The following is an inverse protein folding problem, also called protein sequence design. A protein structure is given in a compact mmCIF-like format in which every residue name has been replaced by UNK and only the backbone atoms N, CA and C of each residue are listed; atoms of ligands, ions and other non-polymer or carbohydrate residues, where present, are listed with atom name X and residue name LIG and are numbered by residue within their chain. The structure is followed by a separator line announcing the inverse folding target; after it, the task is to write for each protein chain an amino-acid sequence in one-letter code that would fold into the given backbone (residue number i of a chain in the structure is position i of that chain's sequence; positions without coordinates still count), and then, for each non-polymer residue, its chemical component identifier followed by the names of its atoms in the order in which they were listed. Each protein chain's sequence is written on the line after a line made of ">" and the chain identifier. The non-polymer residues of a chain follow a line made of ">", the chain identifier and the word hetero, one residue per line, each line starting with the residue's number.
data_IF_797170637305
#
_entry.id   IF_797170637305
#
_cell.length_a   1.000
_cell.length_b   1.000
_cell.length_c   1.000
_cell.angle_alpha   90.00
_cell.angle_beta   90.00
_cell.angle_gamma   90.00
#
_symmetry.space_group_name_H-M   'P 1'
#
loop_
_entity.id
_entity.type
_entity.pdbx_description
1 polymer ?
#
# COMPACT_ATOMS: atom_id res chain seq x y z
N UNK A 1 17.54 13.21 16.29
CA UNK A 1 16.01 13.93 15.58
C UNK A 1 15.76 12.20 15.67
N UNK A 2 14.66 12.55 15.55
CA UNK A 2 13.38 11.45 15.75
C UNK A 2 13.36 11.04 14.01
N UNK A 3 13.21 10.13 13.99
CA UNK A 3 13.50 9.24 12.09
C UNK A 3 11.81 9.34 12.21
N UNK A 4 11.39 9.67 10.37
CA UNK A 4 9.99 9.60 9.87
C UNK A 4 9.90 8.49 9.43
N UNK A 5 8.85 7.51 9.79
CA UNK A 5 8.38 6.69 8.56
C UNK A 5 7.14 6.61 7.91
N UNK A 6 7.09 5.62 6.60
CA UNK A 6 5.63 5.52 6.34
C UNK A 6 5.30 4.13 6.21
N UNK A 7 4.41 3.53 6.01
CA UNK A 7 3.98 2.55 5.54
C UNK A 7 3.43 1.60 4.12
N UNK A 8 3.66 1.05 3.44
CA UNK A 8 3.32 0.39 2.27
C UNK A 8 2.84 -0.58 2.56
N UNK A 9 1.15 -0.63 1.78
CA UNK A 9 0.60 -2.21 1.84
C UNK A 9 1.26 -2.62 0.42
N UNK A 10 1.93 -3.35 0.02
CA UNK A 10 2.35 -3.57 -1.25
C UNK A 10 2.55 -5.15 -1.77
N UNK A 11 2.35 -5.43 -3.05
CA UNK A 11 2.49 -6.87 -3.26
C UNK A 11 3.84 -7.49 -3.37
N UNK A 12 3.87 -8.87 -2.93
CA UNK A 12 5.37 -9.30 -2.85
C UNK A 12 6.16 -9.08 -4.51
N UNK A 13 5.71 -8.44 -5.12
CA UNK A 13 6.53 -8.63 -6.44
C UNK A 13 7.58 -7.41 -6.02
N UNK A 14 8.62 -7.91 -6.50
CA UNK A 14 10.23 -7.53 -6.47
C UNK A 14 10.47 -6.26 -7.12
N UNK A 15 9.66 -6.08 -8.28
CA UNK A 15 9.89 -5.28 -9.15
C UNK A 15 9.12 -3.98 -8.81
N UNK A 16 8.15 -3.79 -7.80
CA UNK A 16 7.32 -2.62 -7.23
C UNK A 16 8.23 -1.86 -5.88
N UNK A 17 8.84 -2.76 -5.15
CA UNK A 17 9.16 -2.27 -4.05
C UNK A 17 10.51 -1.31 -3.58
N UNK A 18 11.39 -1.44 -4.54
CA UNK A 18 11.96 -0.27 -4.82
C UNK A 18 11.33 1.38 -5.08
N UNK A 19 10.34 1.23 -6.56
CA UNK A 19 10.01 2.41 -6.63
C UNK A 19 8.89 2.86 -5.94
N UNK A 20 8.19 2.02 -5.27
CA UNK A 20 7.20 2.83 -3.92
C UNK A 20 7.90 2.97 -3.09
N UNK A 21 9.02 2.86 -2.34
CA UNK A 21 9.77 2.82 -1.12
C UNK A 21 10.43 4.19 -1.63
N UNK A 22 10.85 4.61 -2.68
CA UNK A 22 11.33 5.42 -2.75
C UNK A 22 10.78 6.80 -3.49
N UNK A 23 9.88 6.64 -3.88
CA UNK A 23 8.73 7.38 -3.84
C UNK A 23 7.95 8.13 -3.20
N UNK A 24 7.88 6.87 -1.89
CA UNK A 24 7.26 7.43 -0.31
C UNK A 24 7.88 8.43 -0.21
N UNK A 25 9.29 7.89 0.39
CA UNK A 25 10.74 8.77 0.83
C UNK A 25 10.29 10.21 0.70
N UNK A 26 10.62 10.80 -0.90
CA UNK A 26 10.68 12.20 -1.57
C UNK A 26 9.89 12.87 -1.39
N UNK A 27 8.53 12.14 -1.50
CA UNK A 27 7.40 12.69 -1.37
C UNK A 27 7.03 13.46 -0.11
N UNK A 28 7.14 12.88 0.97
CA UNK A 28 6.58 13.12 1.96
C UNK A 28 8.03 13.28 3.14
N UNK A 29 9.17 12.63 2.66
CA UNK A 29 10.41 13.37 3.19
C UNK A 29 10.57 12.77 4.41
N UNK A 30 10.75 11.14 4.23
CA UNK A 30 10.81 9.68 5.22
C UNK A 30 12.28 9.51 5.02
N UNK A 31 12.60 8.97 6.31
CA UNK A 31 13.75 8.08 5.98
C UNK A 31 13.52 6.86 6.10
N UNK A 32 12.27 5.99 6.45
CA UNK A 32 12.50 4.53 6.10
C UNK A 32 10.81 4.32 5.78
N UNK A 33 10.73 3.23 5.21
CA UNK A 33 9.23 2.66 4.40
C UNK A 33 8.95 1.34 5.47
N UNK A 34 8.35 0.94 6.49
CA UNK A 34 7.50 -0.81 6.39
C UNK A 34 6.66 -0.96 5.53
N UNK A 35 7.19 -2.23 4.99
CA UNK A 35 7.23 -2.92 3.90
C UNK A 35 6.16 -3.92 4.63
N UNK A 36 4.35 -3.81 3.99
CA UNK A 36 3.81 -4.66 4.60
C UNK A 36 3.49 -5.88 3.26
N UNK A 37 3.87 -6.95 3.03
CA UNK A 37 3.80 -7.59 1.70
C UNK A 37 2.71 -8.79 1.57
N UNK A 38 1.81 -8.67 0.56
CA UNK A 38 0.95 -9.77 -0.03
C UNK A 38 1.38 -10.17 -1.27
N UNK A 39 0.82 -11.32 -1.93
CA UNK A 39 0.33 -11.71 -3.43
C UNK A 39 -0.82 -11.09 -3.67
N UNK A 40 -0.59 -9.91 -4.39
CA UNK A 40 -1.99 -9.29 -5.15
C UNK A 40 -2.94 -8.36 -4.04
N UNK A 41 -1.81 -7.90 -3.34
CA UNK A 41 -2.18 -6.74 -2.56
C UNK A 41 -4.21 -5.93 -2.38
N UNK A 42 -3.97 -5.48 -3.44
CA UNK A 42 -5.05 -4.54 -3.72
C UNK A 42 -6.37 -5.44 -4.05
N UNK A 43 -6.21 -7.02 -4.28
CA UNK A 43 -7.53 -8.02 -4.63
C UNK A 43 -7.51 -8.35 -2.89
N UNK A 44 -6.59 -8.27 -2.22
CA UNK A 44 -7.01 -9.02 -0.45
C UNK A 44 -7.95 -8.23 0.12
N UNK A 45 -7.07 -6.45 -0.17
CA UNK A 45 -7.88 -6.35 1.04
C UNK A 45 -9.56 -5.27 0.01
N UNK A 46 -9.49 -5.58 -1.37
CA UNK A 46 -10.82 -5.15 -1.64
C UNK A 46 -11.55 -6.25 -1.67
N UNK A 47 -11.25 -7.92 -1.66
CA UNK A 47 -12.14 -8.64 -1.85
C UNK A 47 -12.11 -9.64 -1.24
N UNK A 48 -10.86 -9.54 0.07
CA UNK A 48 -10.86 -10.24 1.52
C UNK A 48 -10.61 -11.83 1.50
N UNK A 49 -10.40 -12.71 1.60
CA UNK A 49 -11.39 -13.02 2.95
C UNK A 49 -10.93 -12.41 4.04
N UNK A 50 -12.19 -12.08 5.01
CA UNK A 50 -11.92 -11.05 5.85
C UNK A 50 -11.05 -11.31 7.38
N UNK A 51 -10.31 -13.10 7.02
CA UNK A 51 -9.17 -13.13 7.89
C UNK A 51 -8.17 -12.79 7.74
N UNK A 52 -7.96 -12.87 6.39
CA UNK A 52 -6.37 -11.93 5.82
C UNK A 52 -6.36 -10.41 5.95
N UNK A 53 -7.83 -9.59 5.60
CA UNK A 53 -7.24 -8.14 5.40
C UNK A 53 -7.67 -8.31 7.32
N UNK A 54 -8.34 -8.70 8.00
CA UNK A 54 -7.80 -8.67 9.46
C UNK A 54 -6.44 -8.61 10.25
N UNK A 55 -5.29 -9.90 9.24
CA UNK A 55 -4.30 -9.91 9.72
C UNK A 55 -3.24 -8.54 9.12
N UNK A 56 -3.54 -8.60 7.90
CA UNK A 56 -3.33 -7.23 7.18
C UNK A 56 -2.89 -6.08 8.19
N UNK A 57 -4.51 -5.86 8.79
CA UNK A 57 -4.91 -4.23 10.06
C UNK A 57 -3.89 -4.94 10.92
N UNK A 58 -3.82 -5.89 11.29
CA UNK A 58 -2.88 -5.93 12.19
C UNK A 58 -1.54 -5.63 12.16
N UNK A 59 -0.91 -5.80 11.33
CA UNK A 59 0.91 -5.94 11.08
C UNK A 59 0.67 -4.09 10.37
N UNK A 60 -0.37 -3.27 10.26
CA UNK A 60 -0.68 -2.13 10.02
C UNK A 60 -0.25 -0.99 11.10
N UNK A 61 -1.33 -1.83 11.87
CA UNK A 61 -0.90 -1.20 13.48
C UNK A 61 0.16 -1.45 14.03
N UNK A 62 1.25 -2.38 14.09
CA UNK A 62 2.49 -2.41 14.57
C UNK A 62 3.11 -1.42 13.63
N UNK A 63 3.16 -1.15 12.54
CA UNK A 63 3.61 -0.32 11.96
C UNK A 63 3.69 1.28 12.00
N UNK A 64 1.88 1.19 12.62
CA UNK A 64 1.63 2.99 13.34
C UNK A 64 2.21 2.89 15.13
N UNK A 65 2.19 1.78 15.36
CA UNK A 65 2.32 1.87 17.03
C UNK A 65 3.74 2.10 17.41
N UNK A 66 4.68 0.78 16.75
CA UNK A 66 6.19 1.37 16.53
C UNK A 66 6.88 2.36 16.32
N UNK A 67 6.66 3.21 15.04
CA UNK A 67 7.04 3.95 14.34
C UNK A 67 6.24 5.32 13.75
N UNK A 68 5.42 5.34 14.50
CA UNK A 68 4.45 6.29 14.13
C UNK A 68 4.20 7.01 12.91
N UNK A 69 3.55 5.62 12.02
CA UNK A 69 4.17 6.13 10.59
C UNK A 69 3.10 6.99 10.29
N UNK A 70 3.40 7.90 9.17
CA UNK A 70 2.83 9.31 8.68
C UNK A 70 1.98 9.14 7.32
N UNK A 71 2.22 8.08 6.72
CA UNK A 71 1.33 7.60 5.43
C UNK A 71 0.88 6.22 5.64
N UNK A 72 -0.06 5.59 5.38
CA UNK A 72 -0.26 4.06 4.50
C UNK A 72 -0.42 4.60 2.91
N UNK A 73 -0.05 3.58 2.52
CA UNK A 73 -0.19 3.61 0.52
C UNK A 73 -0.37 2.27 0.68
N UNK A 74 -1.29 2.22 -0.28
CA UNK A 74 -2.08 1.19 -0.64
C UNK A 74 -1.68 0.84 -2.28
N UNK A 75 -0.81 -0.28 -2.73
CA UNK A 75 -0.24 -0.16 -4.15
C UNK A 75 -0.69 -1.38 -4.91
N UNK A 76 -1.46 -1.12 -6.04
CA UNK A 76 -1.42 -2.12 -7.16
C UNK A 76 -0.40 -1.86 -8.27
N UNK A 77 -0.48 -2.80 -9.16
CA UNK A 77 0.78 -2.24 -10.02
C UNK A 77 0.49 -3.10 -11.84
N UNK A 78 1.22 -3.08 -12.14
CA UNK A 78 0.95 -3.84 -13.38
C UNK A 78 1.30 -5.49 -13.70
N UNK A 79 0.72 -6.02 -14.32
CA UNK A 79 1.49 -7.92 -14.73
C UNK A 79 1.39 -8.39 -12.89
N UNK A 80 0.68 -7.92 -11.98
CA UNK A 80 0.05 -8.57 -11.17
C UNK A 80 -0.22 -10.27 -11.04
N UNK A 81 0.39 -11.25 -11.03
CA UNK A 81 0.34 -12.85 -10.91
C UNK A 81 -1.08 -12.86 -9.93
N UNK A 82 -1.41 -12.57 -8.93
CA UNK A 82 -2.22 -13.16 -8.11
C UNK A 82 -3.45 -11.45 -7.85
N UNK A 83 -2.83 -11.22 -8.66
CA UNK A 83 -4.48 -10.33 -9.63
C UNK A 83 -4.04 -9.59 -10.95
N UNK A 84 -4.48 -10.92 -11.94
CA UNK A 84 -4.16 -10.62 -12.77
C UNK A 84 -5.41 -10.46 -13.70
N UNK A 85 -5.81 -9.53 -13.81
CA UNK A 85 -6.80 -8.00 -14.14
C UNK A 85 -6.07 -6.82 -14.81
N UNK A 86 -7.17 -5.94 -15.76
CA UNK A 86 -6.85 -5.15 -16.51
C UNK A 86 -6.13 -3.75 -15.64
N UNK A 87 -5.70 -2.90 -16.03
CA UNK A 87 -5.40 -1.41 -14.87
C UNK A 87 -6.60 -0.90 -14.54
N UNK A 88 -7.89 -0.70 -15.19
CA UNK A 88 -8.58 -0.06 -15.25
C UNK A 88 -9.85 -0.66 -13.98
N UNK A 89 -9.64 -2.12 -13.95
CA UNK A 89 -9.94 -2.65 -12.43
C UNK A 89 -9.09 -3.07 -11.81
N UNK A 90 -7.66 -2.98 -11.98
CA UNK A 90 -6.51 -2.62 -10.88
C UNK A 90 -6.71 -1.62 -10.20
N UNK A 91 -7.67 -0.07 -10.68
CA UNK A 91 -7.37 1.18 -10.06
C UNK A 91 -9.17 1.11 -9.19
N UNK A 92 -9.78 0.17 -9.48
CA UNK A 92 -11.04 0.21 -8.98
C UNK A 92 -10.55 -0.63 -7.44
N UNK A 93 -9.74 -1.53 -7.71
CA UNK A 93 -9.59 -2.70 -6.20
C UNK A 93 -8.73 -1.80 -5.47
N UNK A 94 -7.62 -0.69 -5.94
CA UNK A 94 -6.75 0.75 -5.49
C UNK A 94 -7.85 1.23 -4.43
N UNK A 95 -9.19 1.34 -4.99
CA UNK A 95 -9.81 2.62 -4.53
C UNK A 95 -10.68 2.09 -3.81
N UNK A 96 -11.28 0.75 -3.65
CA UNK A 96 -11.75 0.20 -2.59
C UNK A 96 -11.04 -0.35 -1.44
N UNK A 97 -9.69 -0.71 -1.77
CA UNK A 97 -8.56 -1.08 -0.74
C UNK A 97 -8.62 -0.14 -0.10
N UNK A 98 -7.79 1.19 -0.50
CA UNK A 98 -8.03 2.80 0.12
C UNK A 98 -9.33 3.08 1.03
N UNK A 99 -10.38 2.37 0.78
CA UNK A 99 -11.64 3.15 1.34
C UNK A 99 -11.70 1.89 2.39
N UNK A 100 -11.23 0.21 2.44
CA UNK A 100 -11.07 -0.61 3.49
C UNK A 100 -10.06 0.27 4.28
N UNK A 101 -8.68 0.51 4.08
CA UNK A 101 -7.70 0.83 5.21
C UNK A 101 -8.66 1.82 6.04
N UNK A 102 -9.23 2.62 5.40
CA UNK A 102 -9.71 4.10 5.95
C UNK A 102 -10.50 4.05 6.58
N UNK A 103 -11.25 2.87 6.47
CA UNK A 103 -12.32 2.09 7.77
C UNK A 103 -11.73 1.69 9.04
N UNK A 104 -10.79 1.30 8.67
CA UNK A 104 -10.20 0.97 10.18
C UNK A 104 -9.95 1.70 11.27
N UNK A 105 -10.02 3.60 10.60
CA UNK A 105 -10.34 4.31 11.98
C UNK A 105 -8.70 4.63 12.59
N UNK A 106 -7.35 4.39 11.60
CA UNK A 106 -6.19 4.89 12.24
C UNK A 106 -6.11 6.30 11.91
N UNK A 107 -5.11 6.96 13.02
CA UNK A 107 -5.24 8.48 12.83
C UNK A 107 -4.28 8.44 11.69
N UNK A 108 -3.99 8.56 10.35
CA UNK A 108 -2.98 8.53 9.46
C UNK A 108 -3.75 8.53 8.04
N UNK A 109 -3.13 9.33 7.35
CA UNK A 109 -3.33 9.96 5.84
C UNK A 109 -3.61 8.33 5.04
N UNK A 110 -4.26 7.96 4.17
CA UNK A 110 -4.01 7.01 3.09
C UNK A 110 -4.61 7.07 2.06
N UNK A 111 -3.43 6.19 1.28
CA UNK A 111 -3.26 6.84 0.18
C UNK A 111 -3.28 5.86 -1.31
N UNK A 112 -3.89 5.98 -2.42
CA UNK A 112 -3.66 4.69 -3.43
C UNK A 112 -2.87 5.27 -4.16
N UNK A 113 -1.98 3.87 -4.78
CA UNK A 113 -0.91 4.30 -5.48
C UNK A 113 -0.84 2.96 -6.76
N UNK A 114 -0.45 3.71 -7.85
CA UNK A 114 -0.31 2.39 -8.85
C UNK A 114 1.33 2.36 -9.35
N UNK A 115 1.75 0.90 -9.45
CA UNK A 115 3.07 1.06 -10.18
C UNK A 115 3.02 0.49 -11.84
N UNK A 116 3.74 1.22 -12.69
CA UNK A 116 3.16 1.13 -14.74
C UNK A 116 4.61 -0.03 -14.65
N UNK A 117 4.87 -0.55 -15.59
CA UNK A 117 6.04 -1.59 -16.17
C UNK A 117 7.38 -0.94 -16.22
N UNK A 118 7.52 0.73 -15.76
CA UNK A 118 8.25 1.40 -16.02
C UNK A 118 9.02 1.72 -14.54
N UNK A 119 8.40 1.24 -13.60
CA UNK A 119 8.62 1.58 -12.38
C UNK A 119 7.76 3.13 -12.32
N UNK A 120 7.47 3.79 -12.79
CA UNK A 120 6.38 4.91 -12.09
C UNK A 120 5.32 5.26 -11.50
N UNK A 121 5.25 5.80 -10.81
CA UNK A 121 3.90 6.07 -9.67
C UNK A 121 2.99 6.90 -10.22
N UNK A 122 1.86 6.25 -10.18
CA UNK A 122 0.69 7.47 -10.38
C UNK A 122 -0.48 7.54 -9.19
N UNK A 123 -0.96 7.98 -8.71
CA UNK A 123 -1.64 8.39 -6.99
C UNK A 123 -3.01 8.24 -8.11
N UNK A 124 -3.46 7.17 -7.52
CA UNK A 124 -4.96 7.00 -8.05
C UNK A 124 -5.94 7.92 -6.95
N UNK A 125 -5.88 7.50 -5.51
CA UNK A 125 -6.52 8.50 -4.76
C UNK A 125 -5.81 8.80 -3.50
N UNK A 126 -5.96 9.65 -2.72
CA UNK A 126 -5.71 10.88 -1.65
C UNK A 126 -6.71 10.90 -0.33
#
# INVERSE_FOLDING_TARGET
>A
MRKRFGTALNCIDGRTQIPVTEWLKAHYHLDYIDLITEPGMDRVLSHGPACEVARLRENTIVSLTAHTSQVIAVVGHFDCAANPVSKCQHFKDIATSTQVVRSWGLPVHVIGLWVDEYGRIEVVCT
#
